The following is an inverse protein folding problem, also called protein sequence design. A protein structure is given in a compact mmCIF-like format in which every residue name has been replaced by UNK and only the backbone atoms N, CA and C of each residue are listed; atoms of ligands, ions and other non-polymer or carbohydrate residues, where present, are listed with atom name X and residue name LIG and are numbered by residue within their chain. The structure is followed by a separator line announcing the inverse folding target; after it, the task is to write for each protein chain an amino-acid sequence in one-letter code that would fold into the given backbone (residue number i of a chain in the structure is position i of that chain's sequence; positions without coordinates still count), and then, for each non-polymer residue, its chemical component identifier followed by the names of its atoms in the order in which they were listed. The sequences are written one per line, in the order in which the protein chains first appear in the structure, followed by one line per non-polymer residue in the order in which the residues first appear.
data_IF_840685301061
#
_entry.id   IF_840685301061
#
_cell.length_a   1.000
_cell.length_b   1.000
_cell.length_c   1.000
_cell.angle_alpha   90.00
_cell.angle_beta   90.00
_cell.angle_gamma   90.00
#
_symmetry.space_group_name_H-M   'P 1'
#
loop_
_entity.id
_entity.type
_entity.pdbx_description
1 polymer ?
#
# COMPACT_ATOMS: atom_id res chain seq x y z
N UNK A 1 4.57 1.57 49.97
CA UNK A 1 3.53 2.18 49.66
C UNK A 1 3.15 3.10 48.79
N UNK A 2 3.70 4.14 49.56
CA UNK A 2 3.29 5.62 48.90
C UNK A 2 3.60 5.97 48.03
N UNK A 3 5.62 5.14 47.81
CA UNK A 3 5.89 5.79 46.04
C UNK A 3 5.89 4.63 45.09
N UNK A 4 4.90 3.78 45.02
CA UNK A 4 4.11 2.56 43.79
C UNK A 4 3.44 3.33 43.77
N UNK A 5 2.27 4.14 44.40
CA UNK A 5 1.21 4.44 43.68
C UNK A 5 1.51 5.68 42.25
N UNK A 6 2.17 6.63 42.54
CA UNK A 6 3.04 7.63 41.68
C UNK A 6 3.47 6.70 40.12
N UNK A 7 3.99 6.10 40.77
CA UNK A 7 4.67 5.08 39.40
C UNK A 7 3.97 3.97 38.66
N UNK A 8 2.90 3.68 39.14
CA UNK A 8 1.34 2.81 38.59
C UNK A 8 0.76 3.90 37.58
N UNK A 9 0.35 5.17 38.27
CA UNK A 9 -0.03 5.93 37.75
C UNK A 9 1.00 6.43 36.24
N UNK A 10 2.29 6.83 36.61
CA UNK A 10 2.64 7.33 35.69
C UNK A 10 2.89 6.11 34.06
N UNK A 11 3.26 4.77 34.81
CA UNK A 11 2.94 3.51 33.45
C UNK A 11 1.69 3.67 33.47
N UNK A 12 0.73 4.10 33.59
CA UNK A 12 -0.77 3.92 32.98
C UNK A 12 -1.30 4.91 32.48
N UNK A 13 -0.53 6.25 32.64
CA UNK A 13 -0.70 7.41 31.57
C UNK A 13 0.54 7.06 30.34
N UNK A 14 1.48 6.54 30.59
CA UNK A 14 2.50 5.99 29.64
C UNK A 14 1.82 4.60 28.72
N UNK A 15 1.16 4.05 28.78
CA UNK A 15 0.14 3.13 28.48
C UNK A 15 -1.00 3.18 27.67
N UNK A 16 -1.79 4.46 27.90
CA UNK A 16 -2.98 5.37 27.44
C UNK A 16 -2.74 5.73 26.60
N UNK A 17 -1.29 6.62 26.63
CA UNK A 17 -0.50 7.99 25.24
C UNK A 17 -0.05 6.55 24.27
N UNK A 18 0.59 5.36 24.39
CA UNK A 18 0.98 4.23 23.45
C UNK A 18 0.28 3.71 22.87
N UNK A 19 -1.27 3.60 23.33
CA UNK A 19 -2.51 2.98 23.22
C UNK A 19 -2.90 4.03 22.38
N UNK A 20 -3.40 5.54 22.18
CA UNK A 20 -4.18 6.43 21.93
C UNK A 20 -3.13 6.80 20.93
N UNK A 21 -2.04 6.99 20.08
CA UNK A 21 -1.44 7.41 19.10
C UNK A 21 -1.19 6.49 17.96
N UNK A 22 -1.34 5.03 18.69
CA UNK A 22 -1.48 3.72 17.62
C UNK A 22 -2.92 3.54 17.44
N UNK A 23 -3.78 4.23 17.59
CA UNK A 23 -4.95 4.16 17.21
C UNK A 23 -5.38 4.68 15.87
N UNK A 24 -6.27 4.32 14.50
CA UNK A 24 -5.90 5.14 13.74
C UNK A 24 -7.02 4.46 12.77
N UNK A 25 -7.84 5.50 11.87
CA UNK A 25 -9.05 5.08 10.77
C UNK A 25 -8.57 4.89 9.75
N UNK A 26 -8.47 4.18 9.08
CA UNK A 26 -8.03 4.03 7.69
C UNK A 26 -8.85 4.09 6.83
N UNK A 27 -8.83 4.85 5.43
CA UNK A 27 -10.09 5.54 4.44
C UNK A 27 -9.29 5.04 3.14
N UNK A 28 -10.17 4.03 2.61
CA UNK A 28 -10.18 3.80 1.20
C UNK A 28 -10.52 4.62 0.03
N UNK A 29 -10.69 5.55 -0.42
CA UNK A 29 -11.65 6.26 -1.56
C UNK A 29 -11.81 5.56 -2.74
N UNK A 30 -13.09 6.42 -3.41
CA UNK A 30 -13.28 5.53 -4.79
C UNK A 30 -12.55 5.48 -5.56
N UNK A 31 -12.58 4.39 -6.39
CA UNK A 31 -11.07 4.00 -7.49
C UNK A 31 -9.82 3.58 -7.10
N UNK A 32 -9.86 2.97 -5.37
CA UNK A 32 -8.86 2.64 -4.91
C UNK A 32 -9.27 1.60 -4.47
N UNK A 33 -8.33 0.12 -3.86
CA UNK A 33 -8.61 -1.03 -3.01
C UNK A 33 -7.54 -0.75 -1.79
N UNK A 34 -7.98 -0.98 -0.45
CA UNK A 34 -7.01 -0.39 0.39
C UNK A 34 -6.63 -2.06 0.38
N UNK A 35 -5.17 -2.67 0.75
CA UNK A 35 -4.80 -3.59 1.68
C UNK A 35 -4.43 -3.68 2.98
N UNK A 36 -5.13 -4.00 4.01
CA UNK A 36 -5.42 -3.47 5.44
C UNK A 36 -4.45 -4.72 5.59
N UNK A 37 -3.69 -3.98 6.90
CA UNK A 37 -2.47 -4.93 7.81
C UNK A 37 -2.84 -4.13 9.20
N UNK A 38 -2.82 -5.65 9.88
CA UNK A 38 -2.01 -4.88 11.24
C UNK A 38 -0.72 -4.96 11.70
N UNK A 39 0.11 -3.88 11.92
CA UNK A 39 1.66 -3.28 12.04
C UNK A 39 1.64 -4.30 13.23
N UNK A 40 2.93 -5.03 13.10
CA UNK A 40 3.68 -5.59 14.40
C UNK A 40 4.44 -4.67 15.30
N UNK A 41 4.26 -5.23 16.80
CA UNK A 41 5.01 -4.33 17.54
C UNK A 41 6.71 -4.72 17.21
N UNK A 42 6.56 -6.30 17.81
CA UNK A 42 7.61 -6.89 17.15
C UNK A 42 7.29 -7.93 16.34
N UNK A 43 8.30 -8.47 15.13
CA UNK A 43 8.33 -9.22 13.89
C UNK A 43 7.07 -8.63 13.16
N UNK A 44 6.48 -9.36 12.24
CA UNK A 44 6.08 -9.48 11.20
C UNK A 44 4.97 -8.94 10.77
N UNK A 45 4.03 -7.64 10.16
CA UNK A 45 2.75 -7.65 9.79
C UNK A 45 2.11 -8.62 9.87
N UNK A 46 1.19 -8.44 10.01
CA UNK A 46 -0.17 -9.76 9.47
C UNK A 46 -1.15 -9.28 8.57
N UNK A 47 -1.77 -9.56 7.84
CA UNK A 47 -2.60 -9.18 6.22
C UNK A 47 -4.39 -9.57 7.75
N UNK A 48 -4.69 -8.33 7.24
CA UNK A 48 -6.14 -8.47 7.99
C UNK A 48 -7.56 -8.87 6.89
N UNK A 49 -6.90 -8.57 5.37
CA UNK A 49 -8.16 -8.21 4.82
C UNK A 49 -7.97 -7.10 3.51
N UNK A 50 -8.85 -7.42 2.30
CA UNK A 50 -9.19 -6.04 1.69
C UNK A 50 -10.44 -5.51 1.69
N UNK A 51 -10.18 -4.01 1.53
CA UNK A 51 -11.29 -3.59 1.43
C UNK A 51 -11.41 -1.94 0.29
N UNK A 52 -12.44 -2.87 -0.69
CA UNK A 52 -13.03 -1.60 -1.59
C UNK A 52 -13.56 -0.19 -1.81
N UNK A 53 -13.03 0.73 -2.00
CA UNK A 53 -13.52 1.97 -1.98
C UNK A 53 -14.92 2.37 -2.26
N UNK A 54 -15.66 3.64 -1.92
CA UNK A 54 -15.37 4.25 -0.54
C UNK A 54 -15.64 3.20 0.60
N UNK A 55 -14.98 3.40 1.48
CA UNK A 55 -14.55 2.43 2.76
C UNK A 55 -13.74 2.91 3.68
N UNK A 56 -13.70 2.46 4.96
CA UNK A 56 -13.36 2.55 6.47
C UNK A 56 -13.18 1.59 7.17
N UNK A 57 -11.98 1.66 7.61
CA UNK A 57 -11.51 0.77 9.11
C UNK A 57 -12.79 0.65 9.97
N UNK A 58 -13.03 2.54 10.26
CA UNK A 58 -13.31 2.46 11.67
C UNK A 58 -11.95 2.76 12.67
N UNK A 59 -12.12 2.76 13.88
CA UNK A 59 -11.02 3.09 14.67
C UNK A 59 -10.46 1.55 15.22
N UNK A 60 -9.27 1.74 14.63
CA UNK A 60 -8.79 -0.09 15.04
C UNK A 60 -7.10 0.41 15.59
N UNK A 61 -6.70 -0.28 16.61
CA UNK A 61 -5.24 -0.32 17.09
C UNK A 61 -4.51 -0.72 16.15
N UNK A 62 -3.32 -0.01 15.37
CA UNK A 62 -2.55 -0.28 14.68
C UNK A 62 -3.06 -1.18 13.14
N UNK A 63 -3.96 -0.74 12.85
CA UNK A 63 -4.14 -0.89 11.61
C UNK A 63 -3.51 0.09 10.82
N UNK A 64 -3.38 -0.25 9.42
CA UNK A 64 -2.74 0.53 8.13
C UNK A 64 -3.24 -0.13 7.04
N UNK A 65 -3.60 0.44 5.94
CA UNK A 65 -3.39 0.72 4.53
C UNK A 65 -2.43 0.53 3.88
N UNK A 66 -2.22 -0.56 2.72
CA UNK A 66 -1.63 0.50 1.52
C UNK A 66 -2.45 0.35 0.57
N UNK A 67 -2.80 1.59 -0.02
CA UNK A 67 -3.74 1.98 -1.03
C UNK A 67 -3.25 1.91 -2.68
N UNK A 68 -3.60 0.72 -3.09
CA UNK A 68 -3.62 0.83 -4.63
C UNK A 68 -5.07 1.35 -5.12
N UNK A 69 -4.23 2.20 -6.50
CA UNK A 69 -5.85 2.80 -7.58
C UNK A 69 -5.77 1.34 -8.18
N UNK A 70 -6.89 1.57 -8.35
CA UNK A 70 -7.77 0.39 -9.54
C UNK A 70 -8.49 1.07 -10.70
N UNK A 71 -7.69 2.26 -10.96
CA UNK A 71 -7.61 2.99 -12.08
C UNK A 71 -7.04 2.83 -12.97
N UNK A 72 -7.62 3.10 -14.94
CA UNK A 72 -6.56 2.72 -15.60
C UNK A 72 -5.26 3.65 -15.72
N UNK A 73 -4.23 2.88 -15.53
CA UNK A 73 -3.02 4.12 -15.86
C UNK A 73 -2.64 3.30 -17.47
N UNK A 74 -2.09 4.40 -17.95
CA UNK A 74 -1.63 4.51 -19.29
C UNK A 74 -0.04 5.17 -19.19
N UNK A 75 1.06 3.36 -20.07
CA UNK A 75 2.14 3.89 -19.89
C UNK A 75 2.18 4.00 -21.15
N UNK A 76 3.59 4.78 -21.85
CA UNK A 76 4.04 5.21 -22.99
C UNK A 76 5.39 5.30 -23.13
N UNK A 77 5.46 4.40 -23.79
CA UNK A 77 7.11 4.01 -24.32
C UNK A 77 7.40 4.44 -25.98
N UNK A 78 8.54 4.96 -26.22
CA UNK A 78 9.05 5.62 -27.54
C UNK A 78 10.25 5.27 -27.65
N UNK A 79 10.44 4.16 -28.64
CA UNK A 79 11.89 3.88 -28.95
C UNK A 79 12.50 4.49 -30.12
N UNK A 80 13.44 5.40 -30.03
CA UNK A 80 14.03 6.39 -30.68
C UNK A 80 14.88 5.68 -32.12
N UNK A 81 14.32 5.86 -33.11
CA UNK A 81 15.42 5.43 -34.05
C UNK A 81 16.89 4.98 -34.68
N UNK A 82 17.28 6.60 -33.40
CA UNK A 82 18.86 7.11 -33.80
C UNK A 82 19.19 6.64 -32.29
N UNK A 83 18.84 6.55 -31.40
CA UNK A 83 19.39 6.62 -29.97
C UNK A 83 18.89 5.00 -29.59
N UNK A 84 17.67 4.87 -29.85
CA UNK A 84 17.41 3.01 -28.91
C UNK A 84 16.26 2.49 -29.86
N UNK A 85 17.25 1.90 -30.88
CA UNK A 85 16.10 1.34 -31.97
C UNK A 85 15.69 -0.17 -31.62
N UNK A 86 14.41 -0.34 -32.51
CA UNK A 86 14.03 -1.94 -32.36
C UNK A 86 15.36 -2.24 -33.13
N UNK A 87 15.65 -3.00 -33.28
CA UNK A 87 16.52 -4.24 -34.16
C UNK A 87 15.18 -5.40 -34.57
N UNK A 88 15.34 -5.61 -36.28
CA UNK A 88 14.75 -6.78 -36.97
C UNK A 88 15.33 -8.12 -36.45
N UNK A 89 15.05 -8.84 -37.02
CA UNK A 89 15.59 -10.18 -37.73
C UNK A 89 16.94 -9.87 -38.65
N UNK A 90 16.11 -8.84 -39.47
CA UNK A 90 16.83 -8.74 -40.59
C UNK A 90 18.29 -7.24 -40.21
N UNK A 91 18.36 -7.11 -39.12
CA UNK A 91 18.94 -5.96 -38.28
C UNK A 91 18.75 -4.72 -39.22
N UNK A 92 17.18 -4.38 -39.44
CA UNK A 92 16.87 -3.27 -39.55
C UNK A 92 16.47 -2.44 -38.52
N UNK A 93 17.26 -1.25 -38.50
CA UNK A 93 16.74 -0.07 -37.34
C UNK A 93 15.01 0.41 -37.55
N UNK A 94 14.22 0.30 -36.61
CA UNK A 94 12.81 0.81 -36.54
C UNK A 94 12.45 1.33 -35.45
N UNK A 95 11.93 2.62 -35.34
CA UNK A 95 11.43 3.57 -34.15
C UNK A 95 10.13 3.05 -34.16
N UNK A 96 9.65 3.26 -32.76
CA UNK A 96 8.12 2.65 -32.49
C UNK A 96 7.50 3.60 -31.13
N UNK A 97 6.41 3.40 -30.94
CA UNK A 97 5.61 4.51 -29.95
C UNK A 97 4.90 3.43 -29.49
N UNK A 98 4.92 2.46 -28.49
CA UNK A 98 4.24 1.62 -27.44
C UNK A 98 3.09 2.38 -26.40
N UNK A 99 1.76 2.25 -26.56
CA UNK A 99 1.03 2.86 -25.44
C UNK A 99 0.41 1.83 -25.04
N UNK A 100 0.44 1.37 -23.49
CA UNK A 100 0.14 0.11 -22.91
C UNK A 100 -1.09 1.02 -21.74
N UNK A 101 -2.10 0.13 -22.08
CA UNK A 101 -3.18 0.96 -20.34
C UNK A 101 -3.41 -0.53 -19.85
N UNK A 102 -3.06 -0.69 -18.72
CA UNK A 102 -3.10 -1.60 -17.63
C UNK A 102 -4.08 -1.08 -16.45
N UNK A 103 -4.50 -2.23 -16.06
CA UNK A 103 -4.91 -1.26 -14.65
C UNK A 103 -4.83 -3.15 -13.46
N UNK A 104 -4.99 -2.33 -12.49
CA UNK A 104 -4.81 -3.63 -11.03
C UNK A 104 -6.28 -4.47 -11.09
N UNK A 105 -6.43 -5.62 -11.03
CA UNK A 105 -7.65 -6.12 -10.72
C UNK A 105 -7.83 -6.34 -9.37
N UNK A 106 -9.00 -5.95 -8.51
CA UNK A 106 -9.30 -5.35 -7.88
C UNK A 106 -9.32 -6.85 -6.52
N UNK A 107 -9.43 -7.59 -7.32
CA UNK A 107 -9.44 -8.93 -6.18
C UNK A 107 -8.07 -9.54 -6.46
N UNK A 108 -7.13 -8.87 -7.12
CA UNK A 108 -5.49 -9.53 -6.95
C UNK A 108 -4.95 -8.12 -6.12
N UNK A 109 -5.32 -7.51 -5.63
CA UNK A 109 -4.19 -6.47 -4.93
C UNK A 109 -4.10 -6.78 -3.83
N UNK A 110 -4.24 -7.84 -3.21
CA UNK A 110 -3.18 -8.89 -2.00
C UNK A 110 -1.98 -9.26 -2.78
N UNK A 111 -2.22 -10.05 -4.09
CA UNK A 111 -1.24 -10.69 -5.00
C UNK A 111 -0.68 -9.83 -5.26
N UNK A 112 -0.97 -8.58 -5.63
CA UNK A 112 -0.25 -7.43 -5.92
C UNK A 112 1.19 -6.78 -5.15
N UNK A 113 0.53 -6.38 -4.09
CA UNK A 113 1.08 -5.75 -3.00
C UNK A 113 2.18 -6.69 -2.02
N UNK A 114 1.52 -8.27 -2.41
CA UNK A 114 2.81 -9.49 -1.36
C UNK A 114 3.94 -9.51 -2.21
N UNK A 115 3.47 -9.39 -3.43
CA UNK A 115 4.47 -9.71 -4.90
C UNK A 115 5.21 -8.71 -5.16
N UNK A 116 5.23 -7.61 -5.83
CA UNK A 116 5.54 -6.01 -6.34
C UNK A 116 5.60 -4.95 -5.76
N UNK A 117 5.17 -4.84 -4.60
CA UNK A 117 5.33 -3.83 -3.34
C UNK A 117 6.50 -3.69 -2.43
N UNK A 118 7.06 -3.42 -2.81
CA UNK A 118 8.43 -3.12 -1.76
C UNK A 118 8.24 -2.81 -0.54
#
# INVERSE_FOLDING_TARGET
MKRLLPILGGLMLIGALVWLVNVSNEQVPAGYVGYIYQKAIAGHSKFIGIMKGPSSTGWHWRYRSHIVSITPFNYKEEFDREASPILTSDKLRVGAVVNVTWRVHPDKVKDFVERYST
#
